data_IF_144454246387
#
_entry.id   IF_144454246387
#
_cell.length_a   1.000
_cell.length_b   1.000
_cell.length_c   1.000
_cell.angle_alpha   90.00
_cell.angle_beta   90.00
_cell.angle_gamma   90.00
#
_symmetry.space_group_name_H-M   'P 1'
#
loop_
_entity.id
_entity.type
_entity.pdbx_description
1 polymer ?
#
# COMPACT_ATOMS: atom_id res chain seq x y z
N UNK A 1 -6.78 36.75 19.27
CA UNK A 1 -7.43 35.23 19.36
C UNK A 1 -6.74 34.60 17.70
N UNK A 2 -6.48 33.11 18.17
CA UNK A 2 -5.93 32.58 17.25
C UNK A 2 -6.91 32.10 16.11
N UNK A 3 -6.02 32.18 14.76
CA UNK A 3 -6.57 31.94 13.57
C UNK A 3 -7.60 30.88 13.60
N UNK A 4 -7.29 29.42 13.96
CA UNK A 4 -7.95 28.49 13.87
C UNK A 4 -8.55 28.19 15.09
N UNK A 5 -10.16 28.09 14.79
CA UNK A 5 -11.26 28.35 16.17
C UNK A 5 -11.73 26.63 16.26
N UNK A 6 -11.59 26.17 16.47
CA UNK A 6 -12.36 24.98 16.50
C UNK A 6 -12.89 24.71 18.17
N UNK A 7 -13.66 24.12 18.25
CA UNK A 7 -14.19 23.69 19.89
C UNK A 7 -14.26 21.65 19.45
N UNK A 8 -13.12 21.13 20.28
CA UNK A 8 -13.40 19.83 20.96
C UNK A 8 -14.26 19.38 21.99
N UNK A 9 -14.91 18.75 21.72
CA UNK A 9 -16.33 18.10 22.47
C UNK A 9 -15.53 16.35 22.92
N UNK A 10 -15.84 16.37 24.24
CA UNK A 10 -15.19 15.12 24.77
C UNK A 10 -15.87 14.97 25.81
N UNK A 11 -15.81 13.45 26.25
CA UNK A 11 -16.33 12.87 27.14
C UNK A 11 -15.44 12.67 28.37
N UNK A 12 -14.20 12.84 27.92
CA UNK A 12 -13.16 12.82 29.18
C UNK A 12 -11.63 13.98 29.15
N UNK A 13 -12.70 15.14 29.56
CA UNK A 13 -11.41 16.27 29.57
C UNK A 13 -10.57 16.11 30.37
N UNK A 14 -10.48 15.41 31.29
CA UNK A 14 -9.43 14.91 32.24
C UNK A 14 -8.38 13.99 31.88
N UNK A 15 -8.61 13.15 30.98
CA UNK A 15 -7.43 12.77 29.97
C UNK A 15 -6.83 13.35 29.06
N UNK A 16 -7.78 14.88 28.27
CA UNK A 16 -7.04 15.22 27.59
C UNK A 16 -6.50 16.61 28.21
N UNK A 17 -6.52 16.68 29.29
CA UNK A 17 -5.58 17.64 30.55
C UNK A 17 -4.61 17.17 30.53
N UNK A 18 -4.39 15.54 31.38
CA UNK A 18 -3.36 15.25 31.53
C UNK A 18 -2.31 15.13 30.01
N UNK A 19 -2.63 14.86 29.27
CA UNK A 19 -1.85 14.59 27.99
C UNK A 19 -1.35 16.23 27.24
N UNK A 20 -2.17 17.41 27.56
CA UNK A 20 -1.88 18.64 27.63
C UNK A 20 -0.69 18.85 28.65
N UNK A 21 -0.91 18.86 29.68
CA UNK A 21 -0.41 19.16 31.03
C UNK A 21 1.55 18.30 30.49
N UNK A 22 1.26 17.09 30.26
CA UNK A 22 2.61 16.68 29.54
C UNK A 22 2.88 16.92 28.47
N UNK A 23 2.43 18.08 27.64
CA UNK A 23 2.91 18.51 26.60
C UNK A 23 2.92 17.72 25.43
N UNK A 24 2.33 16.56 25.16
CA UNK A 24 2.37 15.68 23.86
C UNK A 24 1.56 16.49 22.92
N UNK A 25 0.21 17.19 23.13
CA UNK A 25 -0.57 18.01 22.33
C UNK A 25 0.63 19.89 22.49
N UNK A 26 0.29 19.98 20.81
CA UNK A 26 1.29 21.28 20.71
C UNK A 26 0.53 22.62 22.19
N UNK A 27 1.06 23.12 22.43
CA UNK A 27 0.74 24.08 23.51
C UNK A 27 -0.14 25.03 22.70
N UNK A 28 -1.93 24.55 23.35
CA UNK A 28 -2.74 25.35 22.81
C UNK A 28 -3.77 25.82 24.14
N UNK A 29 -3.98 27.11 23.87
CA UNK A 29 -5.00 27.04 24.70
C UNK A 29 -6.34 26.92 24.96
N UNK A 30 -6.56 26.55 26.02
CA UNK A 30 -7.58 25.40 26.19
C UNK A 30 -9.12 26.91 27.27
N UNK A 31 -9.95 27.34 26.60
CA UNK A 31 -10.73 28.11 27.18
C UNK A 31 -12.34 27.31 27.52
N UNK A 32 -12.61 26.91 28.72
CA UNK A 32 -13.59 26.52 29.18
C UNK A 32 -15.47 27.27 28.33
N UNK A 33 -16.46 26.72 27.76
CA UNK A 33 -17.13 26.93 26.61
C UNK A 33 -18.59 26.19 27.27
N UNK A 34 -18.92 27.22 28.01
CA UNK A 34 -20.98 26.93 28.50
C UNK A 34 -21.32 26.27 27.65
N UNK A 35 -22.26 25.47 27.59
CA UNK A 35 -23.37 25.52 26.05
C UNK A 35 -23.98 26.47 25.94
N UNK A 36 -24.53 27.28 26.91
CA UNK A 36 -25.32 28.25 27.11
C UNK A 36 -24.64 29.70 26.21
N UNK A 37 -23.22 29.43 25.78
CA UNK A 37 -22.65 30.72 25.86
C UNK A 37 -21.72 30.31 24.15
N UNK A 38 -21.87 29.12 23.95
CA UNK A 38 -21.06 28.36 22.43
C UNK A 38 -21.84 29.55 21.03
N UNK A 39 -22.98 30.00 21.03
CA UNK A 39 -22.76 30.55 20.05
C UNK A 39 -22.74 32.16 20.15
N UNK A 40 -21.47 32.48 20.74
CA UNK A 40 -20.77 33.54 21.11
C UNK A 40 -19.65 33.25 20.63
N UNK A 41 -19.47 32.57 20.27
CA UNK A 41 -17.81 31.81 19.36
C UNK A 41 -18.23 31.76 18.05
N UNK A 42 -17.07 32.27 17.07
CA UNK A 42 -17.22 31.80 15.72
C UNK A 42 -16.66 30.57 15.63
N UNK A 43 -17.38 29.18 15.31
CA UNK A 43 -16.36 28.09 15.42
C UNK A 43 -16.41 27.50 14.56
N UNK A 44 -15.37 27.32 13.71
CA UNK A 44 -15.23 27.07 11.93
C UNK A 44 -15.08 25.28 11.88
N UNK A 45 -14.67 24.25 12.96
CA UNK A 45 -14.51 23.05 13.26
C UNK A 45 -14.61 22.75 14.57
N UNK A 46 -15.58 21.59 14.53
CA UNK A 46 -16.48 20.79 15.91
C UNK A 46 -15.79 19.29 15.43
N UNK A 47 -14.83 19.24 16.87
CA UNK A 47 -14.59 17.90 16.93
C UNK A 47 -15.18 17.20 18.49
N UNK A 48 -15.69 15.73 17.86
CA UNK A 48 -15.94 14.88 18.86
C UNK A 48 -15.41 14.27 19.06
N UNK A 49 -14.83 13.31 20.23
CA UNK A 49 -13.42 12.66 20.71
C UNK A 49 -14.56 11.99 22.24
N UNK A 50 -14.39 10.27 21.74
CA UNK A 50 -15.19 9.75 22.56
C UNK A 50 -16.51 10.05 23.14
N UNK A 51 -17.33 10.54 22.26
CA UNK A 51 -18.22 11.01 23.00
C UNK A 51 -19.79 9.62 22.39
N UNK A 52 -20.67 9.53 23.37
CA UNK A 52 -21.60 8.77 23.71
C UNK A 52 -22.66 9.38 23.12
N UNK A 53 -23.69 8.35 22.47
CA UNK A 53 -24.97 8.97 22.05
C UNK A 53 -25.90 9.62 22.90
N UNK A 54 -25.60 9.44 24.60
CA UNK A 54 -26.72 10.04 25.41
C UNK A 54 -26.23 11.76 25.62
N UNK A 55 -24.80 12.30 25.54
CA UNK A 55 -24.31 13.05 25.30
C UNK A 55 -24.50 13.50 24.19
N UNK A 56 -24.47 13.02 23.10
CA UNK A 56 -24.75 13.79 22.08
C UNK A 56 -26.22 13.89 21.68
N UNK A 57 -26.78 13.14 22.02
CA UNK A 57 -28.39 13.71 21.92
C UNK A 57 -29.01 14.69 22.70
N UNK A 58 -27.96 14.93 24.02
CA UNK A 58 -28.05 16.17 24.86
C UNK A 58 -27.53 17.59 24.12
N UNK A 59 -27.03 17.12 23.04
CA UNK A 59 -26.12 18.55 22.49
C UNK A 59 -26.59 18.92 21.33
N UNK A 60 -27.36 17.76 20.43
CA UNK A 60 -27.33 18.07 19.04
C UNK A 60 -28.60 19.06 18.58
N UNK A 61 -29.36 19.72 19.21
CA UNK A 61 -29.73 21.03 19.14
C UNK A 61 -29.47 22.37 19.31
N UNK A 62 -27.92 22.68 19.60
CA UNK A 62 -27.31 23.81 19.16
C UNK A 62 -26.54 23.58 17.78
N UNK A 63 -26.71 22.81 16.95
CA UNK A 63 -26.10 22.77 15.66
C UNK A 63 -26.98 23.44 14.61
N UNK A 64 -28.52 23.38 14.44
CA UNK A 64 -28.79 23.63 13.16
C UNK A 64 -28.94 25.47 13.45
N UNK A 65 -28.41 25.95 12.42
CA UNK A 65 -28.27 27.55 12.09
C UNK A 65 -26.86 27.62 12.35
N UNK A 66 -25.68 26.50 12.23
CA UNK A 66 -24.31 27.26 12.29
C UNK A 66 -23.96 26.39 11.24
N UNK A 67 -22.35 26.86 10.74
CA UNK A 67 -22.16 26.36 9.52
C UNK A 67 -20.47 26.07 10.34
N UNK A 68 -20.16 24.79 9.56
CA UNK A 68 -18.80 24.37 9.97
C UNK A 68 -18.22 24.36 8.41
N UNK A 69 -16.85 24.73 8.53
CA UNK A 69 -15.68 24.06 7.86
C UNK A 69 -15.38 23.05 7.69
N UNK A 70 -15.69 22.24 9.15
CA UNK A 70 -14.95 20.92 9.14
C UNK A 70 -15.81 20.32 10.51
N UNK A 71 -16.27 19.10 10.04
CA UNK A 71 -16.86 18.19 11.48
C UNK A 71 -16.23 16.94 11.57
N UNK A 72 -15.85 16.27 12.57
CA UNK A 72 -15.02 14.99 13.07
C UNK A 72 -15.52 14.40 14.23
N UNK A 73 -15.33 13.44 14.07
CA UNK A 73 -15.90 12.07 14.89
C UNK A 73 -14.74 11.19 15.05
N UNK A 74 -14.44 10.69 16.21
CA UNK A 74 -13.57 10.07 16.36
C UNK A 74 -13.74 9.36 17.97
N UNK A 75 -13.75 7.70 18.02
CA UNK A 75 -14.05 6.64 19.00
C UNK A 75 -15.12 6.84 19.36
N UNK A 76 -16.46 8.12 18.66
CA UNK A 76 -17.43 8.16 19.17
C UNK A 76 -18.65 7.19 18.36
N UNK A 77 -19.35 7.01 19.89
CA UNK A 77 -20.56 6.28 19.59
C UNK A 77 -22.18 7.00 18.94
N UNK A 78 -22.66 7.64 18.34
CA UNK A 78 -23.30 8.18 18.61
C UNK A 78 -25.07 8.02 17.16
N UNK A 79 -25.92 8.61 17.29
CA UNK A 79 -27.28 8.44 16.72
C UNK A 79 -27.81 9.67 15.97
N UNK A 80 -27.35 9.93 14.20
CA UNK A 80 -27.46 11.04 13.72
C UNK A 80 -29.30 11.19 13.29
N UNK A 81 -30.12 10.19 13.89
CA UNK A 81 -31.12 10.57 13.14
C UNK A 81 -31.80 11.72 13.49
N UNK A 82 -32.36 11.94 12.72
CA UNK A 82 -33.11 13.79 13.15
C UNK A 82 -31.82 14.73 13.43
N UNK A 83 -30.89 14.93 12.58
CA UNK A 83 -29.59 15.44 12.76
C UNK A 83 -29.38 16.33 11.62
N UNK A 84 -29.59 17.24 11.94
CA UNK A 84 -29.17 18.71 10.17
C UNK A 84 -28.11 19.23 10.48
N UNK A 85 -26.81 19.09 10.42
CA UNK A 85 -25.30 20.16 10.48
C UNK A 85 -24.91 20.56 9.16
N UNK A 86 -25.32 21.89 9.07
CA UNK A 86 -24.51 22.44 7.76
C UNK A 86 -23.04 22.38 7.65
N UNK A 87 -21.99 21.33 6.96
CA UNK A 87 -20.55 21.14 7.38
C UNK A 87 -20.15 21.13 5.73
N UNK A 88 -18.78 21.36 5.24
CA UNK A 88 -18.07 21.33 4.20
C UNK A 88 -17.44 19.99 3.94
N UNK A 89 -16.91 19.59 5.41
CA UNK A 89 -15.87 18.69 5.33
C UNK A 89 -16.36 17.57 6.68
N UNK A 90 -16.60 16.81 6.09
CA UNK A 90 -16.83 15.42 7.44
C UNK A 90 -15.80 14.08 7.23
N UNK A 91 -15.32 14.37 8.92
CA UNK A 91 -14.16 13.55 9.06
C UNK A 91 -14.80 12.59 9.95
N UNK A 92 -14.00 11.43 9.40
CA UNK A 92 -14.57 9.66 10.40
C UNK A 92 -13.52 9.35 11.31
N UNK A 93 -13.12 9.73 11.70
CA UNK A 93 -11.91 9.10 12.55
C UNK A 93 -12.27 7.80 12.98
N UNK A 94 -11.29 7.22 13.92
CA UNK A 94 -11.12 5.90 13.70
C UNK A 94 -12.31 5.09 15.27
N UNK A 95 -12.64 4.12 14.65
CA UNK A 95 -13.76 3.63 15.90
C UNK A 95 -14.98 4.07 15.75
N UNK A 96 -14.96 5.09 14.93
CA UNK A 96 -16.62 5.83 14.92
C UNK A 96 -17.67 4.76 14.43
N UNK A 97 -18.75 4.84 15.23
CA UNK A 97 -20.10 3.52 15.00
C UNK A 97 -21.00 5.14 15.03
N UNK A 98 -21.77 4.85 13.85
CA UNK A 98 -22.68 5.50 13.59
C UNK A 98 -22.99 5.61 11.63
N UNK A 99 -24.45 5.99 11.42
CA UNK A 99 -24.79 6.00 10.32
C UNK A 99 -25.13 7.23 9.67
N UNK A 100 -24.89 7.27 8.43
CA UNK A 100 -24.51 8.62 7.51
C UNK A 100 -25.88 8.46 6.68
N UNK A 101 -26.43 9.81 6.52
CA UNK A 101 -26.96 9.35 5.12
C UNK A 101 -27.30 11.37 4.96
N UNK A 102 -27.96 11.65 3.58
CA UNK A 102 -27.93 12.72 2.99
C UNK A 102 -28.23 13.93 3.78
N UNK A 103 -29.65 13.46 4.13
CA UNK A 103 -30.54 14.31 5.14
C UNK A 103 -29.82 14.73 6.40
N UNK A 104 -28.19 14.00 6.62
CA UNK A 104 -27.67 14.55 8.23
C UNK A 104 -26.83 15.78 7.74
N UNK A 105 -26.64 16.25 6.68
CA UNK A 105 -25.60 17.41 6.24
C UNK A 105 -25.93 18.23 5.09
N UNK A 106 -25.85 19.67 5.19
CA UNK A 106 -26.15 20.52 4.60
C UNK A 106 -24.84 21.18 3.96
N UNK A 107 -25.07 20.97 2.50
CA UNK A 107 -23.32 21.77 2.12
C UNK A 107 -21.82 21.17 2.38
N UNK A 108 -22.66 19.61 2.53
CA UNK A 108 -21.15 18.45 2.25
C UNK A 108 -20.38 18.38 0.89
N UNK A 109 -19.02 18.80 0.95
CA UNK A 109 -18.43 18.49 -0.16
C UNK A 109 -17.13 18.00 0.13
N UNK A 110 -16.60 17.35 1.27
CA UNK A 110 -15.41 16.49 1.30
C UNK A 110 -15.93 15.46 2.25
N UNK A 111 -15.48 14.34 2.48
CA UNK A 111 -15.58 13.75 3.39
C UNK A 111 -14.27 12.64 3.47
N UNK A 112 -13.96 12.62 4.63
CA UNK A 112 -12.43 11.45 5.00
C UNK A 112 -13.19 10.74 6.04
N UNK A 113 -12.75 9.01 5.54
CA UNK A 113 -12.50 8.18 6.48
C UNK A 113 -10.93 8.09 6.81
N UNK A 114 -10.28 8.07 7.98
CA UNK A 114 -9.12 7.79 8.60
C UNK A 114 -8.63 6.54 9.41
N UNK A 115 -10.30 6.03 9.39
CA UNK A 115 -9.72 4.01 9.08
C UNK A 115 -11.30 3.51 8.83
N UNK A 116 -11.53 2.95 7.36
CA UNK A 116 -12.71 2.35 6.71
C UNK A 116 -13.01 0.99 8.05
N UNK A 117 -12.12 0.13 8.26
CA UNK A 117 -11.62 -0.92 8.61
C UNK A 117 -12.58 -0.70 10.27
N UNK A 118 -12.51 0.20 11.20
CA UNK A 118 -12.59 0.22 12.27
C UNK A 118 -14.19 1.33 12.27
N UNK A 119 -14.34 1.95 11.14
CA UNK A 119 -15.99 2.40 11.34
C UNK A 119 -16.94 1.32 11.20
N UNK A 120 -17.94 1.56 11.89
CA UNK A 120 -18.87 0.74 12.78
C UNK A 120 -19.92 1.18 12.16
N UNK A 121 -20.35 1.85 10.58
CA UNK A 121 -21.46 2.51 10.45
C UNK A 121 -21.61 1.97 8.95
N UNK A 122 -22.75 2.30 8.46
CA UNK A 122 -23.51 2.42 6.86
C UNK A 122 -23.50 4.05 6.47
N UNK A 123 -22.92 4.12 5.23
CA UNK A 123 -23.53 5.23 4.35
C UNK A 123 -24.69 4.68 3.59
N UNK A 124 -26.03 5.36 4.22
CA UNK A 124 -27.44 4.31 4.18
C UNK A 124 -27.86 5.35 2.67
N UNK A 125 -27.36 6.58 2.70
CA UNK A 125 -27.89 7.26 1.14
C UNK A 125 -26.95 7.51 0.20
N UNK A 126 -27.11 7.91 -1.05
CA UNK A 126 -26.15 8.19 -1.86
C UNK A 126 -25.79 9.75 -1.67
N UNK A 127 -24.52 10.00 -1.37
CA UNK A 127 -24.31 11.86 -1.14
C UNK A 127 -23.37 12.37 -2.24
N UNK A 128 -24.49 12.75 -2.82
CA UNK A 128 -24.60 13.68 -4.60
C UNK A 128 -23.70 14.79 -4.38
N UNK A 129 -23.69 15.01 -2.99
CA UNK A 129 -22.85 17.00 -3.07
C UNK A 129 -21.24 16.65 -2.82
N UNK A 130 -20.83 15.52 -2.09
CA UNK A 130 -19.29 15.24 -2.18
C UNK A 130 -18.71 15.05 -3.42
N UNK A 131 -17.97 15.81 -3.43
CA UNK A 131 -17.30 15.91 -4.55
C UNK A 131 -15.39 15.18 -4.30
N UNK A 132 -15.15 15.13 -3.31
CA UNK A 132 -13.70 14.81 -2.38
C UNK A 132 -14.03 14.13 -1.69
N UNK A 133 -13.31 12.84 -1.99
CA UNK A 133 -13.29 11.20 -0.65
C UNK A 133 -12.04 11.29 -0.17
N UNK A 134 -11.37 11.08 0.70
CA UNK A 134 -10.28 11.06 0.98
C UNK A 134 -10.15 9.44 2.20
N UNK A 135 -9.87 8.01 1.28
CA UNK A 135 -10.27 6.90 2.07
C UNK A 135 -9.05 5.77 2.73
N UNK A 136 -8.83 5.94 4.09
CA UNK A 136 -7.50 5.86 4.87
C UNK A 136 -8.07 3.93 5.56
N UNK A 137 -7.16 2.87 5.14
CA UNK A 137 -7.70 1.75 5.96
C UNK A 137 -8.69 0.65 5.45
N UNK A 138 -8.81 0.77 4.02
CA UNK A 138 -9.66 0.31 3.33
C UNK A 138 -9.52 -1.63 3.57
N UNK A 139 -10.86 -2.16 3.50
CA UNK A 139 -10.60 -4.04 3.99
C UNK A 139 -10.79 -4.25 2.98
N UNK A 140 -11.09 -5.27 2.54
CA UNK A 140 -10.97 -6.02 1.06
C UNK A 140 -11.78 -5.92 -0.10
N UNK A 141 -13.30 -5.30 0.60
CA UNK A 141 -13.75 -4.21 -0.62
C UNK A 141 -14.69 -3.70 -0.21
N UNK A 142 -14.73 -2.58 -0.86
CA UNK A 142 -15.25 -1.24 -1.03
C UNK A 142 -16.10 -0.50 -1.82
N UNK A 143 -17.57 -1.09 -1.60
CA UNK A 143 -18.18 -0.37 -2.70
C UNK A 143 -18.40 1.25 -2.27
N UNK A 144 -17.77 2.04 -1.24
CA UNK A 144 -18.15 2.76 -0.89
C UNK A 144 -17.69 4.18 -1.72
N UNK A 145 -16.89 3.90 -2.89
CA UNK A 145 -16.92 5.20 -3.86
C UNK A 145 -18.40 4.92 -4.62
N UNK A 146 -19.56 3.90 -4.61
CA UNK A 146 -20.52 3.80 -4.95
C UNK A 146 -21.94 5.13 -4.48
N UNK A 147 -21.31 5.51 -3.54
CA UNK A 147 -22.18 6.72 -2.16
C UNK A 147 -21.81 7.96 -2.45
N UNK A 148 -21.07 7.98 -3.28
CA UNK A 148 -20.20 9.20 -3.72
C UNK A 148 -20.57 9.49 -5.66
N UNK A 149 -21.50 9.38 -6.22
CA UNK A 149 -21.70 9.36 -7.68
C UNK A 149 -21.09 10.87 -8.15
N UNK A 150 -20.69 11.93 -7.77
CA UNK A 150 -20.17 13.34 -7.90
C UNK A 150 -19.48 13.28 -7.27
N UNK A 151 -18.10 12.48 -7.53
CA UNK A 151 -16.84 12.72 -7.03
C UNK A 151 -16.05 13.15 -8.28
N UNK A 152 -15.33 14.37 -8.07
CA UNK A 152 -14.13 14.80 -8.85
C UNK A 152 -12.55 14.35 -8.50
N UNK A 153 -12.46 14.37 -7.17
CA UNK A 153 -11.05 13.91 -6.44
C UNK A 153 -11.49 12.63 -5.95
N UNK A 154 -11.07 11.89 -5.80
CA UNK A 154 -10.41 10.22 -4.53
C UNK A 154 -9.15 10.24 -4.10
N UNK A 155 -8.69 10.21 -3.29
CA UNK A 155 -7.65 9.58 -2.60
C UNK A 155 -8.07 8.64 -1.50
N UNK A 156 -7.49 7.41 -2.00
CA UNK A 156 -7.39 6.35 -1.16
C UNK A 156 -5.59 6.23 -0.96
N UNK A 157 -5.42 5.93 0.50
CA UNK A 157 -4.52 5.80 1.34
C UNK A 157 -4.48 4.37 2.38
N UNK A 158 -3.50 3.40 2.12
CA UNK A 158 -3.41 2.04 2.50
C UNK A 158 -4.51 0.98 2.81
N UNK A 159 -4.24 -0.19 2.60
CA UNK A 159 -5.92 -0.97 2.54
C UNK A 159 -5.11 -1.84 2.14
N UNK A 160 -6.67 -3.20 1.96
CA UNK A 160 -6.72 -4.62 2.03
C UNK A 160 -7.28 -4.79 0.64
N UNK A 161 -7.95 -3.67 -0.14
CA UNK A 161 -8.43 -3.88 -1.32
C UNK A 161 -8.45 -4.40 -2.66
N UNK A 162 -8.30 -5.48 -2.97
CA UNK A 162 -8.25 -5.87 -4.14
C UNK A 162 -8.18 -5.95 -5.44
N UNK A 163 -10.02 -5.10 -5.43
CA UNK A 163 -10.38 -4.01 -6.75
C UNK A 163 -11.27 -2.78 -6.22
N UNK A 164 -10.85 -1.78 -7.00
CA UNK A 164 -11.86 -0.52 -6.97
C UNK A 164 -12.61 -0.29 -7.95
N UNK A 165 -14.01 -0.18 -7.98
CA UNK A 165 -15.01 0.62 -8.80
C UNK A 165 -15.65 1.37 -8.81
N UNK A 166 -14.97 2.29 -10.09
CA UNK A 166 -15.28 3.75 -10.13
C UNK A 166 -16.00 3.98 -11.47
N UNK A 167 -16.73 2.66 -11.97
CA UNK A 167 -17.65 2.89 -13.13
C UNK A 167 -18.55 3.81 -13.06
N UNK A 168 -19.58 3.95 -11.88
CA UNK A 168 -20.36 4.95 -11.74
C UNK A 168 -19.18 5.97 -11.40
N UNK A 169 -18.43 6.83 -11.31
CA UNK A 169 -17.59 8.22 -11.16
C UNK A 169 -17.39 9.16 -12.25
N UNK A 170 -18.26 9.22 -13.12
CA UNK A 170 -18.18 9.35 -14.84
C UNK A 170 -17.29 11.16 -14.80
N UNK A 171 -17.56 11.81 -13.47
CA UNK A 171 -16.81 13.31 -13.20
C UNK A 171 -15.18 12.85 -12.67
N UNK A 172 -14.85 11.73 -12.27
CA UNK A 172 -13.73 12.21 -11.60
C UNK A 172 -12.36 12.36 -12.45
N UNK A 173 -11.64 13.32 -12.28
CA UNK A 173 -10.54 14.20 -12.50
C UNK A 173 -9.78 13.73 -12.16
N UNK A 174 -9.40 13.73 -10.68
CA UNK A 174 -8.38 13.03 -9.79
C UNK A 174 -8.36 12.46 -9.25
N UNK A 175 -7.37 11.29 -9.12
CA UNK A 175 -7.62 9.96 -8.62
C UNK A 175 -6.03 9.59 -7.91
N UNK A 176 -5.60 9.03 -6.62
CA UNK A 176 -4.57 9.36 -5.75
C UNK A 176 -4.67 7.79 -5.37
N UNK A 177 -3.84 7.34 -5.45
CA UNK A 177 -3.85 5.56 -4.30
C UNK A 177 -1.91 5.32 -4.24
N UNK A 178 -2.04 5.39 -2.76
CA UNK A 178 -1.45 5.26 -2.12
C UNK A 178 -1.18 4.00 -1.09
N UNK A 179 -0.05 3.15 -1.12
CA UNK A 179 0.53 2.09 -0.43
C UNK A 179 -0.62 1.20 -0.45
N UNK A 180 -1.54 0.63 -1.69
CA UNK A 180 -2.10 -0.12 -1.48
C UNK A 180 -1.77 -1.75 -2.44
N UNK A 181 -0.73 -2.06 -1.57
CA UNK A 181 -0.06 -3.36 -2.45
C UNK A 181 -0.88 -4.19 -2.79
N UNK A 182 -1.91 -4.72 -2.11
CA UNK A 182 -2.99 -5.74 -2.65
C UNK A 182 -3.81 -5.24 -3.91
N UNK A 183 -3.90 -4.10 -4.01
CA UNK A 183 -4.88 -3.70 -4.99
C UNK A 183 -4.36 -3.77 -6.57
N UNK A 184 -5.42 -4.47 -7.38
CA UNK A 184 -5.11 -5.31 -8.68
C UNK A 184 -5.66 -4.82 -9.67
N UNK A 185 -6.54 -3.88 -9.49
CA UNK A 185 -7.39 -3.38 -10.83
C UNK A 185 -8.17 -2.01 -10.33
N UNK A 186 -8.67 -1.55 -11.15
CA UNK A 186 -9.37 -0.32 -10.35
C UNK A 186 -10.15 -0.08 -12.56
N UNK A 187 -11.36 -0.54 -12.05
CA UNK A 187 -12.86 -0.42 -12.95
C UNK A 187 -13.08 0.96 -13.24
N UNK A 188 -12.50 1.68 -14.62
CA UNK A 188 -13.28 3.05 -14.68
C UNK A 188 -14.26 2.59 -15.71
N UNK A 189 -15.10 4.25 -16.00
CA UNK A 189 -16.60 4.48 -16.87
C UNK A 189 -15.22 4.33 -18.49
N UNK A 190 -16.03 3.78 -19.34
CA UNK A 190 -15.87 3.53 -20.94
C UNK A 190 -15.42 5.05 -20.73
N UNK A 191 -15.74 6.23 -20.62
CA UNK A 191 -15.49 7.44 -20.86
C UNK A 191 -14.89 8.29 -19.11
N UNK A 192 -13.86 7.84 -18.78
CA UNK A 192 -13.30 8.97 -18.03
C UNK A 192 -13.16 10.07 -18.04
N UNK A 193 -12.98 11.16 -17.04
CA UNK A 193 -12.55 12.47 -17.33
C UNK A 193 -10.73 13.02 -16.54
N UNK A 194 -10.48 11.60 -16.00
CA UNK A 194 -9.49 12.01 -15.41
C UNK A 194 -8.29 12.39 -16.08
N UNK A 195 -7.14 13.51 -15.64
CA UNK A 195 -6.44 14.61 -15.84
C UNK A 195 -5.11 14.76 -14.74
N UNK A 196 -5.62 14.01 -13.53
CA UNK A 196 -4.66 14.18 -13.27
C UNK A 196 -4.61 12.26 -11.72
N UNK A 197 -3.85 11.24 -12.40
CA UNK A 197 -3.73 9.61 -11.57
C UNK A 197 -2.28 9.88 -11.12
N UNK A 198 -2.67 9.99 -9.72
CA UNK A 198 -0.75 9.12 -8.72
C UNK A 198 -1.23 8.10 -8.19
N UNK A 199 -0.23 6.92 -8.67
CA UNK A 199 -0.36 5.91 -8.07
C UNK A 199 1.07 5.61 -7.18
N UNK A 200 0.89 5.74 -5.60
CA UNK A 200 2.31 5.76 -4.84
C UNK A 200 2.41 4.37 -4.59
N UNK A 201 3.18 3.02 -4.71
CA UNK A 201 3.73 1.78 -3.26
C UNK A 201 2.89 0.71 -4.25
N UNK A 202 1.65 1.13 -5.11
CA UNK A 202 0.76 0.05 -5.67
C UNK A 202 1.44 -1.08 -6.15
N UNK A 203 2.32 -1.97 -5.66
CA UNK A 203 2.59 -3.07 -6.56
C UNK A 203 2.21 -4.11 -7.33
N UNK A 204 0.93 -4.55 -7.07
CA UNK A 204 0.22 -5.62 -7.51
C UNK A 204 -0.70 -4.53 -8.87
N UNK A 205 -1.00 -3.77 -9.00
CA UNK A 205 -2.01 -2.45 -9.29
C UNK A 205 -1.73 -2.53 -10.81
N UNK A 206 -2.70 -3.46 -11.94
CA UNK A 206 -2.83 -3.67 -13.39
C UNK A 206 -3.50 -1.83 -13.41
N UNK A 207 -2.11 -1.19 -14.23
CA UNK A 207 -2.20 0.08 -14.22
C UNK A 207 -2.11 0.30 -16.21
N UNK A 208 -2.36 -0.67 -16.60
CA UNK A 208 -2.56 -0.74 -18.38
C UNK A 208 -3.83 -0.38 -19.08
N UNK A 209 -4.67 -0.13 -18.00
CA UNK A 209 -6.11 0.21 -17.94
C UNK A 209 -6.11 1.54 -17.56
N UNK A 210 -5.36 2.51 -17.26
CA UNK A 210 -4.96 3.60 -16.20
C UNK A 210 -4.95 4.48 -17.74
N UNK A 211 -5.39 5.87 -17.98
CA UNK A 211 -4.92 6.79 -18.43
C UNK A 211 -3.21 7.28 -18.63
N UNK A 212 -2.26 6.72 -19.46
CA UNK A 212 -1.26 6.38 -19.77
C UNK A 212 -0.67 8.09 -19.45
N UNK A 213 -1.16 8.76 -20.11
CA UNK A 213 -0.39 10.43 -20.49
C UNK A 213 -0.94 11.36 -19.32
N UNK A 214 -1.43 10.89 -17.97
CA UNK A 214 -1.42 11.50 -17.28
C UNK A 214 -1.44 10.55 -15.73
N UNK A 215 -0.95 9.66 -15.79
CA UNK A 215 -0.64 8.83 -14.76
C UNK A 215 1.02 8.54 -14.60
N UNK A 216 0.86 9.00 -13.30
CA UNK A 216 1.84 8.90 -12.49
C UNK A 216 2.26 7.78 -11.51
N UNK A 217 3.01 6.90 -11.68
CA UNK A 217 3.41 5.85 -10.88
C UNK A 217 4.77 6.25 -10.02
N UNK A 218 5.24 5.63 -8.53
CA UNK A 218 5.73 5.55 -7.67
C UNK A 218 6.12 4.88 -7.33
N UNK A 219 6.94 3.83 -6.46
CA UNK A 219 8.37 4.19 -7.43
C UNK A 219 8.31 3.74 -8.71
N UNK A 220 8.74 4.55 -9.90
CA UNK A 220 8.69 3.96 -11.48
C UNK A 220 8.67 3.00 -11.51
N UNK A 221 7.85 2.04 -11.88
CA UNK A 221 7.81 0.65 -12.80
C UNK A 221 8.64 0.66 -13.78
N UNK A 222 9.85 -0.06 -13.71
CA UNK A 222 10.55 -0.21 -14.44
C UNK A 222 9.60 -1.10 -16.28
N UNK A 223 10.06 0.11 -16.87
CA UNK A 223 9.00 -0.52 -18.54
C UNK A 223 9.57 -1.43 -18.16
N UNK A 224 9.19 -2.43 -18.39
CA UNK A 224 8.38 -3.49 -18.62
C UNK A 224 8.52 -3.36 -20.44
N UNK A 225 9.59 -3.34 -20.79
CA UNK A 225 10.03 -3.44 -22.21
C UNK A 225 9.10 -5.01 -22.46
N UNK A 226 8.26 -5.31 -23.49
CA UNK A 226 7.72 -6.06 -23.62
C UNK A 226 8.93 -7.05 -24.57
N UNK A 227 9.37 -7.95 -23.50
CA UNK A 227 10.08 -9.13 -23.71
C UNK A 227 9.04 -9.83 -22.87
N UNK A 228 8.08 -10.60 -23.95
CA UNK A 228 7.44 -11.98 -23.44
C UNK A 228 7.93 -12.13 -22.03
N UNK A 229 7.37 -13.06 -21.50
CA UNK A 229 6.95 -13.77 -20.59
C UNK A 229 7.81 -14.67 -21.33
N UNK A 230 8.92 -15.04 -21.54
CA UNK A 230 9.49 -16.68 -21.64
C UNK A 230 9.17 -16.62 -20.30
N UNK A 231 8.52 -17.54 -19.94
CA UNK A 231 9.06 -18.78 -18.58
C UNK A 231 10.06 -19.06 -18.68
N UNK A 232 11.32 -18.63 -18.11
CA UNK A 232 12.51 -19.24 -18.13
C UNK A 232 12.11 -21.11 -17.99
N UNK A 233 11.56 -21.58 -19.26
CA UNK A 233 11.93 -22.95 -19.24
C UNK A 233 12.70 -23.36 -19.27
N UNK A 234 13.72 -23.50 -17.75
CA UNK A 234 14.48 -24.13 -17.48
C UNK A 234 14.39 -25.73 -18.13
N UNK A 235 15.48 -26.25 -18.74
CA UNK A 235 15.47 -27.43 -19.59
C UNK A 235 16.15 -28.34 -18.43
N UNK A 236 15.10 -29.52 -17.91
CA UNK A 236 15.23 -30.18 -16.83
C UNK A 236 16.82 -30.72 -16.90
N UNK A 237 17.59 -31.07 -15.96
CA UNK A 237 19.05 -31.53 -15.96
C UNK A 237 19.44 -32.87 -15.99
N UNK A 238 17.72 -33.53 -15.92
CA UNK A 238 17.42 -35.44 -16.10
C UNK A 238 17.78 -35.58 -14.58
N UNK A 239 18.75 -34.72 -13.42
CA UNK A 239 19.17 -34.86 -12.17
C UNK A 239 18.01 -33.91 -10.90
N UNK A 240 16.94 -34.65 -10.83
CA UNK A 240 15.69 -34.50 -10.02
C UNK A 240 16.09 -33.47 -8.86
N UNK A 241 17.59 -34.14 -8.32
CA UNK A 241 18.08 -33.15 -6.91
C UNK A 241 18.45 -31.54 -6.94
N UNK A 242 19.02 -31.56 -8.55
CA UNK A 242 19.63 -30.57 -9.14
C UNK A 242 18.81 -29.27 -9.50
N UNK A 243 17.73 -30.10 -10.21
CA UNK A 243 16.22 -29.12 -10.72
C UNK A 243 15.63 -28.65 -8.95
N UNK A 244 15.75 -29.36 -8.50
CA UNK A 244 14.97 -28.73 -6.87
C UNK A 244 15.59 -27.98 -6.01
N UNK A 245 16.65 -27.68 -6.15
CA UNK A 245 17.90 -27.15 -5.52
C UNK A 245 17.63 -25.43 -6.20
N UNK A 246 17.56 -25.99 -7.96
CA UNK A 246 17.57 -24.43 -8.59
C UNK A 246 16.16 -23.74 -8.33
N UNK A 247 15.01 -24.67 -8.16
CA UNK A 247 14.02 -24.27 -7.84
C UNK A 247 13.88 -23.60 -6.32
N UNK A 248 13.93 -24.10 -5.24
CA UNK A 248 13.87 -23.70 -4.13
C UNK A 248 15.16 -22.55 -4.16
N UNK A 249 16.20 -22.23 -4.80
CA UNK A 249 16.68 -21.08 -4.70
C UNK A 249 16.14 -19.92 -5.23
N UNK A 250 15.52 -19.97 -6.73
CA UNK A 250 14.60 -19.11 -6.72
C UNK A 250 13.78 -18.62 -6.35
N UNK A 251 12.91 -19.66 -5.79
CA UNK A 251 11.88 -19.38 -4.53
C UNK A 251 11.98 -18.61 -3.31
N UNK A 252 13.30 -18.46 -2.74
CA UNK A 252 14.04 -18.55 -1.24
C UNK A 252 13.63 -16.81 -1.96
N UNK A 253 15.11 -16.69 -3.01
CA UNK A 253 14.81 -15.19 -3.43
C UNK A 253 13.35 -14.38 -3.92
N UNK A 254 12.92 -14.88 -4.07
CA UNK A 254 11.36 -14.43 -4.31
C UNK A 254 10.48 -14.05 -3.06
N UNK A 255 10.80 -14.89 -2.17
CA UNK A 255 10.27 -14.55 -1.26
C UNK A 255 10.52 -14.16 -0.13
N UNK A 256 12.24 -13.70 0.16
CA UNK A 256 12.49 -12.92 0.93
C UNK A 256 12.52 -11.36 -0.08
N UNK A 257 12.83 -11.31 -1.60
CA UNK A 257 12.23 -10.19 -2.28
C UNK A 257 10.95 -10.04 -1.70
N UNK A 258 9.83 -10.61 -1.92
CA UNK A 258 8.55 -9.87 -1.68
C UNK A 258 8.32 -9.59 -0.46
N UNK A 259 9.07 -10.12 0.77
CA UNK A 259 8.98 -9.47 2.44
C UNK A 259 10.01 -8.45 2.81
N UNK A 260 10.98 -8.41 2.49
CA UNK A 260 11.66 -7.55 2.61
C UNK A 260 12.27 -6.16 2.21
N UNK A 261 11.96 -6.37 0.86
CA UNK A 261 12.12 -4.92 -0.06
C UNK A 261 14.03 -4.54 -0.88
N UNK A 262 14.38 -5.67 -0.67
CA UNK A 262 16.19 -5.88 -1.37
C UNK A 262 16.40 -4.61 -2.23
N UNK A 263 17.76 -4.52 -2.23
CA UNK A 263 17.97 -3.58 -3.59
C UNK A 263 17.83 -4.62 -5.02
N UNK A 264 17.59 -5.42 -5.20
CA UNK A 264 17.23 -6.43 -6.44
C UNK A 264 15.83 -6.43 -6.47
N UNK A 265 15.93 -6.78 -7.84
CA UNK A 265 14.30 -7.05 -8.28
C UNK A 265 14.35 -8.51 -9.04
N UNK A 266 12.72 -8.43 -9.67
CA UNK A 266 12.78 -10.31 -10.26
C UNK A 266 14.00 -10.30 -11.26
N UNK A 267 14.31 -9.39 -12.13
CA UNK A 267 15.10 -9.47 -13.38
C UNK A 267 16.45 -9.96 -12.96
N UNK A 268 17.17 -9.69 -11.77
CA UNK A 268 17.95 -9.87 -11.08
C UNK A 268 18.31 -11.39 -10.53
N UNK A 269 17.15 -12.45 -10.58
CA UNK A 269 16.78 -13.40 -9.64
C UNK A 269 17.09 -14.12 -11.12
N UNK A 270 15.93 -13.91 -12.07
CA UNK A 270 16.10 -14.02 -13.55
C UNK A 270 17.52 -14.19 -13.92
N UNK A 271 18.11 -13.28 -13.85
CA UNK A 271 19.75 -13.22 -14.17
C UNK A 271 20.90 -13.98 -13.51
N UNK A 272 20.57 -14.33 -12.29
CA UNK A 272 20.96 -15.54 -11.06
C UNK A 272 20.69 -17.29 -12.01
N UNK A 273 19.69 -17.50 -12.17
CA UNK A 273 18.87 -18.29 -12.81
C UNK A 273 19.28 -18.73 -14.04
N UNK A 274 19.49 -17.73 -15.05
CA UNK A 274 20.20 -17.87 -16.33
C UNK A 274 21.21 -18.36 -16.23
N UNK A 275 22.23 -17.72 -15.35
CA UNK A 275 23.98 -17.55 -15.35
C UNK A 275 24.06 -18.98 -14.97
N UNK A 276 22.81 -19.74 -13.80
CA UNK A 276 23.58 -20.84 -13.51
C UNK A 276 22.71 -22.01 -14.49
N UNK A 277 21.79 -21.67 -15.20
CA UNK A 277 21.53 -22.66 -16.36
C UNK A 277 22.84 -22.64 -17.43
N UNK A 278 22.82 -21.68 -17.92
CA UNK A 278 24.15 -21.56 -19.07
C UNK A 278 25.71 -22.12 -18.05
N UNK A 279 25.55 -22.61 -17.33
CA UNK A 279 26.58 -23.05 -16.07
C UNK A 279 26.51 -24.93 -16.68
N UNK A 280 25.31 -25.11 -16.09
CA UNK A 280 24.91 -26.79 -16.25
C UNK A 280 25.03 -27.20 -17.78
N UNK A 281 24.33 -26.30 -18.44
CA UNK A 281 24.71 -26.75 -20.21
C UNK A 281 26.10 -26.72 -20.40
N UNK A 282 26.69 -25.73 -19.62
CA UNK A 282 28.39 -25.74 -20.29
C UNK A 282 29.00 -27.23 -19.33
N UNK A 283 28.46 -27.55 -18.72
CA UNK A 283 29.25 -28.32 -17.54
C UNK A 283 28.59 -30.13 -18.26
N UNK A 284 27.91 -30.01 -18.51
CA UNK A 284 27.15 -31.23 -19.03
C UNK A 284 27.70 -31.77 -20.49
N UNK A 285 28.07 -30.41 -21.46
CA UNK A 285 28.54 -30.22 -22.37
C UNK A 285 29.74 -30.93 -23.02
N UNK A 286 30.86 -30.07 -21.98
CA UNK A 286 32.16 -30.32 -21.38
C UNK A 286 32.77 -31.99 -21.77
N UNK A 287 33.79 -31.97 -21.96
CA UNK A 287 34.32 -33.49 -21.76
C UNK A 287 36.07 -33.49 -21.26
N UNK A 288 35.86 -32.32 -20.20
CA UNK A 288 37.62 -32.05 -19.84
C UNK A 288 37.35 -31.28 -18.32
N UNK A 289 38.08 -32.24 -17.40
CA UNK A 289 38.19 -31.18 -16.17
C UNK A 289 38.95 -29.61 -16.62
N UNK A 290 39.85 -29.56 -17.24
CA UNK A 290 39.96 -27.97 -17.48
C UNK A 290 39.32 -27.12 -18.21
N UNK A 291 38.31 -27.37 -19.19
CA UNK A 291 37.73 -26.84 -19.79
C UNK A 291 36.29 -26.59 -18.16
N UNK A 292 36.11 -27.81 -17.75
CA UNK A 292 35.23 -27.76 -16.96
C UNK A 292 35.38 -26.53 -15.49
N UNK A 293 36.69 -26.33 -15.21
CA UNK A 293 37.03 -25.31 -14.28
C UNK A 293 37.28 -23.60 -15.09
N UNK A 294 37.18 -23.92 -16.34
CA UNK A 294 36.67 -22.47 -16.98
C UNK A 294 35.67 -21.91 -16.72
N UNK A 295 34.59 -22.95 -17.30
CA UNK A 295 33.52 -22.83 -17.04
C UNK A 295 32.58 -21.89 -15.84
N UNK A 296 33.14 -22.79 -14.97
CA UNK A 296 33.12 -22.73 -12.82
C UNK A 296 33.34 -21.12 -12.76
N UNK A 297 34.86 -21.27 -12.91
CA UNK A 297 35.52 -19.75 -12.95
C UNK A 297 34.64 -18.93 -13.66
N UNK A 298 33.83 -19.01 -15.27
CA UNK A 298 33.41 -17.92 -15.89
C UNK A 298 32.01 -17.51 -14.68
N UNK A 299 31.53 -19.02 -14.34
CA UNK A 299 30.17 -18.79 -13.97
C UNK A 299 30.03 -17.60 -12.43
N UNK A 300 31.11 -18.25 -11.85
CA UNK A 300 31.33 -17.29 -10.39
C UNK A 300 31.71 -15.74 -10.57
N UNK A 301 32.84 -15.36 -11.72
CA UNK A 301 33.24 -14.46 -11.54
C UNK A 301 31.53 -13.76 -12.38
N UNK A 302 30.77 -14.31 -13.58
CA UNK A 302 29.26 -13.67 -13.48
C UNK A 302 28.39 -13.10 -12.40
N UNK A 303 28.61 -13.93 -11.87
CA UNK A 303 27.93 -14.27 -10.08
C UNK A 303 28.68 -12.93 -9.19
N UNK A 304 29.54 -12.70 -9.25
CA UNK A 304 29.79 -11.54 -8.22
C UNK A 304 29.52 -10.11 -8.71
N UNK A 305 29.73 -9.82 -10.07
CA UNK A 305 29.04 -8.60 -11.05
C UNK A 305 28.04 -8.45 -10.89
N UNK A 306 27.23 -9.62 -10.71
CA UNK A 306 25.63 -9.92 -10.83
C UNK A 306 25.17 -9.17 -9.33
N UNK A 307 26.24 -9.76 -8.52
CA UNK A 307 25.56 -9.36 -6.58
C UNK A 307 26.41 -7.95 -6.54
N UNK A 308 27.41 -7.77 -6.98
CA UNK A 308 28.06 -6.24 -6.81
C UNK A 308 26.86 -5.46 -7.42
N UNK A 309 26.37 -5.35 -8.56
CA UNK A 309 25.20 -4.87 -9.12
C UNK A 309 23.91 -4.27 -8.10
N UNK A 310 23.49 -5.54 -7.51
CA UNK A 310 22.14 -5.71 -6.53
C UNK A 310 22.69 -5.06 -5.13
N UNK A 311 24.54 -4.26 -4.95
CA UNK A 311 24.68 -3.67 -3.77
C UNK A 311 24.81 -5.03 -2.63
N UNK A 312 24.87 -6.32 -3.18
CA UNK A 312 25.60 -7.48 -2.42
C UNK A 312 24.70 -7.95 -1.85
N UNK A 313 23.12 -7.86 -1.75
CA UNK A 313 21.92 -8.33 -1.08
C UNK A 313 21.56 -9.53 -1.91
N UNK A 314 21.83 -9.51 -2.79
CA UNK A 314 21.13 -10.80 -3.63
C UNK A 314 21.34 -11.96 -3.64
N UNK A 315 22.55 -12.49 -2.95
CA UNK A 315 23.42 -13.56 -2.98
C UNK A 315 23.81 -13.42 -1.08
N UNK A 316 22.95 -13.81 -0.35
CA UNK A 316 23.20 -13.76 0.97
C UNK A 316 23.75 -15.60 1.19
N UNK A 317 23.93 -15.33 2.51
CA UNK A 317 24.64 -16.71 3.24
C UNK A 317 23.83 -17.95 2.86
N UNK A 318 22.55 -17.76 2.44
CA UNK A 318 21.72 -18.85 2.02
C UNK A 318 21.90 -19.28 0.61
N UNK A 319 21.78 -18.58 0.01
CA UNK A 319 21.86 -18.82 -1.33
C UNK A 319 23.10 -19.11 -2.18
N UNK A 320 24.29 -18.41 -1.13
CA UNK A 320 25.73 -18.74 -1.45
C UNK A 320 25.45 -20.18 -1.25
N UNK A 321 25.34 -20.95 0.24
CA UNK A 321 25.62 -22.60 0.24
C UNK A 321 24.31 -23.11 -0.86
N UNK A 322 23.55 -22.55 -1.05
CA UNK A 322 22.93 -23.44 -2.16
C UNK A 322 23.43 -23.42 -3.88
N UNK A 323 24.38 -22.32 -3.93
CA UNK A 323 24.26 -21.85 -5.50
C UNK A 323 25.69 -22.47 -5.44
N UNK A 324 26.84 -22.45 -4.69
CA UNK A 324 27.92 -23.45 -4.61
C UNK A 324 27.64 -25.30 -4.48
N UNK A 325 26.02 -25.32 -4.16
CA UNK A 325 25.98 -26.95 -3.71
C UNK A 325 25.65 -27.17 -5.04
N UNK A 326 24.99 -26.52 -6.01
CA UNK A 326 24.44 -26.96 -7.31
C UNK A 326 25.84 -27.10 -8.39
N UNK A 327 26.80 -26.11 -8.31
CA UNK A 327 27.94 -26.39 -8.84
C UNK A 327 29.09 -27.17 -8.87
N UNK A 328 28.79 -27.76 -7.17
CA UNK A 328 29.69 -28.80 -7.23
C UNK A 328 29.00 -30.56 -7.54
N UNK A 329 27.55 -30.37 -7.13
CA UNK A 329 27.05 -31.21 -7.38
C UNK A 329 26.98 -31.57 -9.21
N UNK A 330 26.61 -31.30 -10.05
CA UNK A 330 26.72 -30.97 -11.54
C UNK A 330 28.69 -31.43 -11.78
N UNK A 331 29.11 -30.59 -11.33
CA UNK A 331 30.46 -31.08 -11.55
C UNK A 331 30.81 -32.35 -10.84
N UNK A 332 30.61 -33.18 -9.73
CA UNK A 332 31.21 -33.99 -9.44
C UNK A 332 30.10 -35.30 -10.63
N UNK A 333 29.10 -35.07 -10.60
CA UNK A 333 28.41 -36.12 -11.43
C UNK A 333 28.83 -35.96 -12.47
N UNK A 334 29.51 -35.45 -13.46
CA UNK A 334 30.29 -35.28 -14.53
C UNK A 334 31.72 -35.37 -14.62
N UNK A 335 32.34 -36.39 -13.25
CA UNK A 335 33.45 -36.59 -12.77
C UNK A 335 34.58 -35.28 -12.72
N UNK A 336 34.24 -34.11 -12.83
CA UNK A 336 35.26 -32.82 -12.45
C UNK A 336 35.77 -32.55 -11.23
N UNK A 337 34.73 -33.07 -10.09
CA UNK A 337 35.82 -32.99 -9.07
C UNK A 337 35.01 -33.88 -7.91
N UNK A 338 35.83 -33.81 -6.44
CA UNK A 338 35.46 -34.76 -5.53
C UNK A 338 33.67 -33.74 -5.01
N UNK A 339 33.37 -34.49 -4.09
CA UNK A 339 31.98 -33.98 -3.20
C UNK A 339 31.74 -32.72 -2.29
N UNK A 340 33.06 -33.40 -1.94
CA UNK A 340 33.72 -32.40 -0.96
C UNK A 340 34.41 -31.24 -1.56
N UNK A 341 35.20 -31.28 -2.76
CA UNK A 341 35.98 -30.33 -2.93
C UNK A 341 35.07 -28.87 -3.44
N UNK A 342 35.16 -27.79 -2.73
CA UNK A 342 34.46 -26.61 -2.84
C UNK A 342 35.02 -25.84 -4.59
N UNK A 343 34.69 -26.12 -5.77
CA UNK A 343 35.48 -25.64 -6.87
C UNK A 343 34.92 -24.36 -7.28
N UNK A 344 34.30 -23.62 -6.35
CA UNK A 344 34.43 -22.26 -7.03
C UNK A 344 34.82 -21.44 -5.56
N UNK A 345 35.42 -21.63 -5.03
CA UNK A 345 36.07 -20.95 -3.44
C UNK A 345 37.09 -19.83 -3.96
N UNK A 346 38.24 -20.24 -4.94
CA UNK A 346 39.14 -19.63 -5.49
C UNK A 346 38.42 -18.23 -6.07
N UNK A 347 37.30 -18.24 -6.53
CA UNK A 347 37.03 -17.23 -7.20
C UNK A 347 36.12 -16.64 -6.72
N UNK A 348 35.36 -17.07 -5.64
CA UNK A 348 34.04 -16.43 -5.05
C UNK A 348 34.28 -14.95 -4.17
N UNK A 349 33.42 -13.78 -4.32
CA UNK A 349 33.52 -12.77 -3.51
C UNK A 349 32.17 -12.61 -2.69
N UNK A 350 31.60 -13.14 -2.85
CA UNK A 350 29.85 -13.62 -2.68
C UNK A 350 29.40 -13.91 -1.26
#
# INVERSE_FOLDING_TARGET
MPENKGILITSNFSEIQKWMDLGINPKVEYIPVTISSFRNYEVKSLGFDKVENEYFQSIKDLFPGLKFETVSFHESSIDLSNVLIDVKHLLIGEKSKFNISKNNFKGLEEITFLSIKSFKGKVITQLDTVQKAVLWDSTKTSSLPEMFPNLIELVINKGALTEVDLRNNKHLEKLEVHYCTKLERILLPDKHKLNEVFIDNCKNLDVNNLPSAVTRVWPPRKETIKKKHSDINLKSTENQHIDSLISNLKKNMEDYMHENDPAYAQNDIDECILIISDYLDGIFDTTSRENAMEIVKKTVLKLNVLNQKCHYSLIETNEREQIAEIIILAGNEMGYNAIDEDITEEWREW
#
